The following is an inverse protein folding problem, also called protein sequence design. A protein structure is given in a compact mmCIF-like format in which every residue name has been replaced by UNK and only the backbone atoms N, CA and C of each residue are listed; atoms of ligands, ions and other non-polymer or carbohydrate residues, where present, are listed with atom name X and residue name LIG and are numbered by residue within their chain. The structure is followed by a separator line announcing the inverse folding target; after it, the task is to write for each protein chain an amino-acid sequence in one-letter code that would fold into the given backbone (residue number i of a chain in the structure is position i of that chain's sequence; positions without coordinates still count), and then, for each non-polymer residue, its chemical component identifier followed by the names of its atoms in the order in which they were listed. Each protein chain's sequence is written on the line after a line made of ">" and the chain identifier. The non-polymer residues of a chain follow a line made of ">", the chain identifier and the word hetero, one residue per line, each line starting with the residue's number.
data_IF_502703712143
#
_entry.id   IF_502703712143
#
_cell.length_a   1.000
_cell.length_b   1.000
_cell.length_c   1.000
_cell.angle_alpha   90.00
_cell.angle_beta   90.00
_cell.angle_gamma   90.00
#
_symmetry.space_group_name_H-M   'P 1'
#
loop_
_entity.id
_entity.type
_entity.pdbx_description
1 polymer ?
#
# COMPACT_ATOMS: atom_id res chain seq x y z
N UNK A 1 -18.52 13.49 -12.61
CA UNK A 1 -18.35 14.94 -11.49
C UNK A 1 -16.96 14.42 -10.78
N UNK A 2 -15.94 14.84 -11.04
CA UNK A 2 -14.94 14.81 -10.23
C UNK A 2 -14.64 15.02 -8.62
N UNK A 3 -14.39 13.73 -8.13
CA UNK A 3 -14.70 13.94 -6.38
C UNK A 3 -13.28 14.14 -6.31
N UNK A 4 -12.62 15.54 -6.45
CA UNK A 4 -11.46 15.67 -5.65
C UNK A 4 -10.88 15.16 -4.46
N UNK A 5 -11.72 15.62 -3.55
CA UNK A 5 -12.09 15.57 -1.71
C UNK A 5 -11.71 14.42 -1.87
N UNK A 6 -12.61 13.25 -2.30
CA UNK A 6 -12.53 11.70 -1.92
C UNK A 6 -11.24 11.03 -2.32
N UNK A 7 -10.96 11.23 -3.87
CA UNK A 7 -9.98 11.02 -4.11
C UNK A 7 -8.38 11.40 -3.25
N UNK A 8 -8.20 12.29 -3.02
CA UNK A 8 -7.08 12.83 -1.85
C UNK A 8 -7.39 12.03 -0.56
N UNK A 9 -8.55 11.94 0.30
CA UNK A 9 -8.96 11.50 1.18
C UNK A 9 -8.43 9.87 1.26
N UNK A 10 -8.97 9.07 0.08
CA UNK A 10 -8.53 7.71 -0.22
C UNK A 10 -6.74 7.38 -0.50
N UNK A 11 -6.33 8.22 -1.19
CA UNK A 11 -4.51 8.49 -1.33
C UNK A 11 -4.08 8.34 0.27
N UNK A 12 -4.61 9.64 1.13
CA UNK A 12 -3.73 9.80 2.54
C UNK A 12 -4.25 8.40 2.88
N UNK A 13 -5.17 7.85 2.76
CA UNK A 13 -5.42 6.79 3.63
C UNK A 13 -4.76 5.54 2.95
N UNK A 14 -4.39 5.50 1.78
CA UNK A 14 -3.54 4.58 1.64
C UNK A 14 -1.87 4.59 1.84
N UNK A 15 -1.36 5.90 1.86
CA UNK A 15 -0.43 6.36 2.53
C UNK A 15 -0.09 5.91 3.82
N UNK A 16 -1.24 5.83 4.73
CA UNK A 16 -0.83 5.85 6.20
C UNK A 16 -0.85 3.87 6.30
N UNK A 17 -1.35 3.57 5.88
CA UNK A 17 -1.45 1.66 5.15
C UNK A 17 -0.35 1.07 5.23
N UNK A 18 0.46 2.28 4.29
CA UNK A 18 1.75 1.78 3.79
C UNK A 18 2.88 1.81 4.80
N UNK A 19 2.11 2.97 5.65
CA UNK A 19 3.10 3.28 6.92
C UNK A 19 2.99 2.02 8.29
N UNK A 20 2.12 2.47 8.31
CA UNK A 20 1.04 1.20 9.50
C UNK A 20 1.71 -0.51 9.07
N UNK A 21 1.88 -0.84 8.10
CA UNK A 21 2.58 -2.01 7.15
C UNK A 21 3.89 -2.60 7.36
N UNK A 22 4.63 -0.89 7.80
CA UNK A 22 5.65 -0.88 7.34
C UNK A 22 6.75 -0.91 6.22
N UNK A 23 5.79 -0.48 5.49
CA UNK A 23 6.28 -0.31 3.94
C UNK A 23 7.91 0.78 4.34
N UNK A 24 8.94 0.55 3.13
CA UNK A 24 9.95 2.05 3.05
C UNK A 24 9.17 3.04 2.62
N UNK A 25 9.81 4.00 3.39
CA UNK A 25 8.99 5.64 3.18
C UNK A 25 9.58 6.22 1.93
N UNK A 26 10.08 5.63 0.88
CA UNK A 26 10.07 5.61 -0.06
C UNK A 26 9.38 5.59 -1.74
N UNK A 27 7.76 4.49 -0.77
CA UNK A 27 7.31 4.21 -1.18
C UNK A 27 6.00 4.59 -1.13
N UNK A 28 5.26 5.04 -2.17
CA UNK A 28 4.01 6.09 -1.82
C UNK A 28 3.06 5.55 -2.97
N UNK A 29 1.92 5.64 -1.93
CA UNK A 29 0.62 5.40 -2.80
C UNK A 29 0.29 6.51 -4.27
N UNK A 30 -0.05 5.83 -5.55
CA UNK A 30 -0.41 6.63 -6.47
C UNK A 30 -1.98 6.56 -7.10
N UNK A 31 -2.75 7.30 -7.29
CA UNK A 31 -3.94 7.08 -8.04
C UNK A 31 -3.65 6.65 -9.83
N UNK A 32 -4.26 5.56 -10.14
CA UNK A 32 -4.06 4.71 -11.38
C UNK A 32 -4.80 5.69 -12.22
N UNK A 33 -5.25 5.69 -13.29
CA UNK A 33 -6.04 6.08 -14.32
C UNK A 33 -7.21 7.16 -13.39
N UNK A 34 -7.25 7.68 -12.45
CA UNK A 34 -8.57 8.05 -11.70
C UNK A 34 -10.14 8.59 -12.70
N UNK A 35 -9.36 9.00 -13.78
CA UNK A 35 -10.88 9.05 -14.68
C UNK A 35 -11.33 7.86 -15.64
N UNK A 36 -10.42 6.49 -15.43
CA UNK A 36 -10.87 5.42 -15.88
C UNK A 36 -11.25 4.35 -15.09
N UNK A 37 -10.50 4.39 -14.04
CA UNK A 37 -10.17 3.59 -13.15
C UNK A 37 -10.13 4.42 -11.74
N UNK A 38 -11.93 5.11 -11.29
CA UNK A 38 -11.50 5.70 -9.78
C UNK A 38 -11.78 4.61 -8.99
N UNK A 39 -11.10 5.35 -7.72
CA UNK A 39 -10.35 4.84 -6.76
C UNK A 39 -9.12 3.94 -6.66
N UNK A 40 -9.04 3.35 -7.76
CA UNK A 40 -7.40 2.31 -7.97
C UNK A 40 -6.11 3.09 -7.70
N UNK A 41 -5.58 2.27 -6.61
CA UNK A 41 -4.58 2.43 -6.05
C UNK A 41 -3.37 1.98 -6.03
N UNK A 42 -2.28 2.20 -6.65
CA UNK A 42 -0.94 1.67 -6.35
C UNK A 42 0.38 2.22 -5.69
N UNK A 43 0.78 0.90 -4.94
CA UNK A 43 1.96 1.22 -4.09
C UNK A 43 3.60 1.44 -5.05
N UNK A 44 3.93 2.16 -5.40
CA UNK A 44 5.20 2.71 -6.41
C UNK A 44 6.88 3.45 -5.22
N UNK A 45 7.93 2.79 -5.58
CA UNK A 45 8.86 3.37 -5.05
C UNK A 45 9.97 3.08 -5.88
N UNK A 46 11.05 3.36 -5.73
CA UNK A 46 12.48 2.72 -5.90
C UNK A 46 12.95 2.34 -4.59
N UNK A 47 13.25 0.87 -4.82
CA UNK A 47 14.31 0.73 -3.59
C UNK A 47 15.51 0.29 -3.39
N UNK A 48 16.58 0.82 -2.57
CA UNK A 48 17.59 0.55 -2.67
C UNK A 48 17.78 -1.22 -2.67
N UNK A 49 19.25 -1.71 -2.43
CA UNK A 49 19.50 -3.50 -2.22
C UNK A 49 19.29 -3.61 -0.57
N UNK A 50 19.58 -2.60 0.50
CA UNK A 50 19.04 -2.47 1.50
C UNK A 50 17.83 -2.67 1.98
N UNK A 51 17.32 -1.85 1.33
CA UNK A 51 15.65 -1.98 1.36
C UNK A 51 14.92 -2.83 0.70
N UNK A 52 15.34 -3.06 -0.32
CA UNK A 52 14.95 -4.93 -0.97
C UNK A 52 15.28 -5.66 0.22
N UNK A 53 16.24 -5.80 0.68
CA UNK A 53 16.48 -7.14 1.58
C UNK A 53 15.87 -7.46 2.93
N UNK A 54 15.62 -5.60 3.28
CA UNK A 54 14.57 -5.35 4.33
C UNK A 54 13.06 -6.20 4.56
N UNK A 55 12.40 -5.40 3.53
CA UNK A 55 11.36 -5.61 2.68
C UNK A 55 10.79 -7.51 2.74
N UNK A 56 11.58 -7.74 2.13
CA UNK A 56 11.37 -8.85 1.61
C UNK A 56 11.86 -9.97 3.54
N UNK A 57 12.79 -9.78 4.06
CA UNK A 57 12.74 -10.72 5.07
C UNK A 57 11.55 -9.91 5.93
N UNK A 58 10.79 -8.71 5.82
CA UNK A 58 9.68 -8.82 6.81
C UNK A 58 8.96 -9.04 6.05
N UNK A 59 8.14 -9.10 4.78
CA UNK A 59 6.92 -10.20 3.81
C UNK A 59 7.88 -11.75 4.18
N UNK A 60 8.73 -12.72 4.88
CA UNK A 60 8.87 -13.52 4.81
C UNK A 60 8.57 -14.19 6.19
N UNK A 61 8.45 -13.10 7.28
CA UNK A 61 8.57 -13.11 8.45
C UNK A 61 6.77 -14.15 8.46
N UNK A 62 7.21 -15.34 8.94
CA UNK A 62 5.65 -15.73 9.16
C UNK A 62 4.84 -14.96 9.99
N UNK A 63 3.88 -14.82 8.67
CA UNK A 63 2.50 -13.81 9.41
C UNK A 63 1.90 -14.30 10.43
N UNK A 64 2.60 -14.03 11.92
CA UNK A 64 1.96 -13.84 12.93
C UNK A 64 0.85 -13.60 12.68
N UNK A 65 0.08 -14.90 13.62
CA UNK A 65 -1.66 -15.51 13.31
C UNK A 65 -2.44 -14.56 12.95
N UNK A 66 -2.50 -13.29 13.12
CA UNK A 66 -3.64 -12.10 13.13
C UNK A 66 -3.07 -11.35 11.40
N UNK A 67 -2.12 -11.47 11.15
CA UNK A 67 -1.56 -10.45 10.01
C UNK A 67 -2.48 -11.41 8.70
N UNK A 68 -1.83 -12.92 8.65
CA UNK A 68 -2.15 -13.65 7.48
C UNK A 68 -3.97 -13.82 7.40
N UNK A 69 -4.84 -13.72 8.44
CA UNK A 69 -6.19 -13.02 8.86
C UNK A 69 -6.44 -12.24 7.96
N UNK A 70 -6.07 -11.26 7.92
CA UNK A 70 -6.57 -9.45 7.62
C UNK A 70 -6.04 -10.09 5.57
N UNK A 71 -5.04 -10.17 5.63
CA UNK A 71 -4.49 -10.78 4.04
C UNK A 71 -5.89 -11.48 3.41
N UNK A 72 -6.46 -12.61 4.04
CA UNK A 72 -7.07 -13.47 3.78
C UNK A 72 -8.53 -12.84 3.37
N UNK A 73 -8.65 -12.13 4.66
CA UNK A 73 -10.25 -11.24 4.62
C UNK A 73 -10.40 -10.46 3.68
N UNK A 74 -9.11 -9.42 3.03
CA UNK A 74 -9.34 -8.32 2.09
C UNK A 74 -9.14 -9.06 0.78
N UNK A 75 -8.84 -10.34 0.30
CA UNK A 75 -9.02 -11.58 -0.44
C UNK A 75 -10.49 -12.55 -1.30
N UNK A 76 -11.26 -11.66 0.08
CA UNK A 76 -12.62 -12.18 -0.20
C UNK A 76 -13.94 -11.38 -0.79
#
# INVERSE_FOLDING_TARGET
>A
MRNDTLNALILRHGDRMLQDAGWPPCVDMMPVAPEQMPGWLVACGSLDAAQILALVTHLCQPLTYGRAALLTASAR
#
